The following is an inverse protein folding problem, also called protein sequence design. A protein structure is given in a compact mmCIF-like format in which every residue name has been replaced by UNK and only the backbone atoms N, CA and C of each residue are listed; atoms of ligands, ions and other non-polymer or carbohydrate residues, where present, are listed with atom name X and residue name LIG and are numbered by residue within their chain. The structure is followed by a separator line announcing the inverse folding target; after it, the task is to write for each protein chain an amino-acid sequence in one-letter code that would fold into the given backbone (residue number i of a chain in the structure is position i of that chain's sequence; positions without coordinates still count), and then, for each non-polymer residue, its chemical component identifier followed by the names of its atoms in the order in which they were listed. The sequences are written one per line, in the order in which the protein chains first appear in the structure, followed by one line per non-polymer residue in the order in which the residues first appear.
data_IF_297261728686
#
_entry.id   IF_297261728686
#
_cell.length_a   1.000
_cell.length_b   1.000
_cell.length_c   1.000
_cell.angle_alpha   90.00
_cell.angle_beta   90.00
_cell.angle_gamma   90.00
#
_symmetry.space_group_name_H-M   'P 1'
#
loop_
_entity.id
_entity.type
_entity.pdbx_description
1 polymer ?
#
# COMPACT_ATOMS: atom_id res chain seq x y z
N UNK A 1 -15.24 71.45 -9.31
CA UNK A 1 -15.43 70.79 -8.63
C UNK A 1 -15.25 69.58 -8.91
N UNK A 2 -14.23 68.62 -8.18
CA UNK A 2 -12.98 67.98 -8.76
C UNK A 2 -14.23 66.59 -8.55
N UNK A 3 -13.37 65.44 -9.67
CA UNK A 3 -14.38 64.35 -10.26
C UNK A 3 -13.66 63.46 -9.21
N UNK A 4 -13.97 62.60 -8.81
CA UNK A 4 -13.84 61.44 -8.16
C UNK A 4 -12.97 60.33 -8.55
N UNK A 5 -11.58 60.20 -8.81
CA UNK A 5 -10.89 59.36 -8.68
C UNK A 5 -11.60 57.60 -8.63
N UNK A 6 -12.09 56.89 -9.73
CA UNK A 6 -12.54 55.91 -10.10
C UNK A 6 -11.21 55.40 -10.60
N UNK A 7 -10.08 55.11 -10.00
CA UNK A 7 -8.70 54.73 -10.06
C UNK A 7 -8.22 53.30 -9.49
N UNK A 8 -9.69 52.86 -8.96
CA UNK A 8 -9.07 51.02 -8.53
C UNK A 8 -9.71 50.21 -9.76
N UNK A 9 -9.31 50.02 -10.40
CA UNK A 9 -9.46 48.59 -11.30
C UNK A 9 -8.23 48.16 -11.50
N UNK A 10 -8.46 47.20 -10.43
CA UNK A 10 -7.00 46.46 -10.40
C UNK A 10 -6.80 46.08 -11.89
N UNK A 11 -5.32 46.78 -12.35
CA UNK A 11 -4.80 45.84 -13.66
C UNK A 11 -5.09 44.31 -14.07
N UNK A 12 -5.36 44.48 -15.70
CA UNK A 12 -5.80 43.44 -16.29
C UNK A 12 -5.06 42.30 -16.11
N UNK A 13 -4.36 42.49 -15.79
CA UNK A 13 -2.67 41.33 -15.35
C UNK A 13 -2.91 40.41 -13.97
N UNK A 14 -3.15 41.74 -12.98
CA UNK A 14 -3.84 41.03 -11.79
C UNK A 14 -4.99 40.34 -11.62
N UNK A 15 -6.24 40.63 -12.34
CA UNK A 15 -7.25 39.86 -12.55
C UNK A 15 -6.58 38.75 -13.35
N UNK A 16 -5.61 38.57 -14.26
CA UNK A 16 -5.36 37.31 -14.87
C UNK A 16 -4.73 36.32 -13.92
N UNK A 17 -3.88 36.81 -13.09
CA UNK A 17 -2.89 35.72 -12.24
C UNK A 17 -3.95 35.42 -11.32
N UNK A 18 -4.87 36.31 -11.07
CA UNK A 18 -5.58 36.03 -9.68
C UNK A 18 -6.80 34.41 -9.94
N UNK A 19 -7.19 34.78 -11.55
CA UNK A 19 -8.32 33.85 -12.20
C UNK A 19 -6.79 32.49 -12.29
N UNK A 20 -5.62 32.58 -12.77
CA UNK A 20 -4.69 31.05 -12.88
C UNK A 20 -4.26 30.65 -11.43
N UNK A 21 -4.31 31.76 -10.37
CA UNK A 21 -4.27 30.45 -8.97
C UNK A 21 -5.97 30.12 -8.25
N UNK A 22 -6.90 30.40 -8.54
CA UNK A 22 -8.48 30.34 -8.62
C UNK A 22 -7.91 28.42 -9.29
N UNK A 23 -7.95 28.51 -10.59
CA UNK A 23 -7.94 27.37 -11.53
C UNK A 23 -7.22 26.60 -10.77
N UNK A 24 -5.82 26.82 -10.55
CA UNK A 24 -4.76 26.15 -9.95
C UNK A 24 -5.21 25.29 -8.88
N UNK A 25 -5.93 25.90 -8.11
CA UNK A 25 -6.25 25.49 -6.72
C UNK A 25 -7.31 24.42 -6.67
N UNK A 26 -8.18 24.79 -7.79
CA UNK A 26 -9.24 23.82 -8.04
C UNK A 26 -8.73 22.66 -8.59
N UNK A 27 -7.79 22.38 -9.61
CA UNK A 27 -6.95 21.60 -9.98
C UNK A 27 -6.59 20.14 -8.95
N UNK A 28 -5.30 21.33 -8.20
CA UNK A 28 -4.97 20.41 -6.94
C UNK A 28 -5.78 20.21 -5.60
N UNK A 29 -7.09 20.40 -5.74
CA UNK A 29 -8.05 20.24 -4.44
C UNK A 29 -8.44 18.67 -4.93
N UNK A 30 -9.14 18.92 -6.39
CA UNK A 30 -9.86 17.85 -7.36
C UNK A 30 -8.37 16.54 -7.13
N UNK A 31 -7.30 16.83 -7.44
CA UNK A 31 -6.35 15.83 -7.48
C UNK A 31 -6.32 15.10 -6.15
N UNK A 32 -6.10 16.01 -5.05
CA UNK A 32 -6.06 15.74 -3.22
C UNK A 32 -6.70 15.00 -2.55
N UNK A 33 -8.25 14.77 -3.52
CA UNK A 33 -9.32 14.22 -3.02
C UNK A 33 -9.39 12.64 -3.59
N UNK A 34 -9.02 12.87 -4.53
CA UNK A 34 -8.79 11.83 -5.30
C UNK A 34 -8.07 10.48 -5.24
N UNK A 35 -6.92 10.59 -3.70
CA UNK A 35 -6.08 9.98 -3.39
C UNK A 35 -7.23 9.16 -2.16
N UNK A 36 -7.37 7.64 -2.31
CA UNK A 36 -7.97 7.35 -1.22
C UNK A 36 -6.88 6.85 -0.20
N UNK A 37 -6.84 7.88 0.88
CA UNK A 37 -6.13 7.95 1.84
C UNK A 37 -7.17 6.80 2.83
N UNK A 38 -6.09 5.76 2.77
CA UNK A 38 -6.46 4.60 4.08
C UNK A 38 -5.77 4.73 5.21
N UNK A 39 -6.51 4.57 6.56
CA UNK A 39 -5.73 4.76 7.70
C UNK A 39 -4.63 3.75 7.54
N UNK A 40 -5.22 2.60 7.50
CA UNK A 40 -4.49 1.53 7.66
C UNK A 40 -4.95 0.88 6.41
N UNK A 41 -3.49 -0.35 5.85
CA UNK A 41 -3.83 -1.13 4.83
C UNK A 41 -2.42 -1.86 4.68
N UNK A 42 -2.77 -3.11 4.11
CA UNK A 42 -1.43 -3.48 4.38
C UNK A 42 -1.49 -4.34 2.93
N UNK A 43 -0.16 -4.46 2.11
CA UNK A 43 -0.49 -5.41 0.85
C UNK A 43 0.66 -6.77 1.28
N UNK A 44 -0.05 -7.77 0.63
CA UNK A 44 0.40 -9.07 1.06
C UNK A 44 0.93 -10.07 -0.53
N UNK A 45 1.89 -10.14 -0.60
CA UNK A 45 2.47 -10.78 -1.51
C UNK A 45 3.17 -12.53 -1.03
N UNK A 46 2.28 -13.65 -1.12
CA UNK A 46 2.87 -14.80 -0.88
C UNK A 46 3.21 -15.67 -1.59
N UNK A 47 4.62 -15.93 -2.14
CA UNK A 47 5.05 -17.08 -3.23
C UNK A 47 5.49 -18.04 -2.69
N UNK A 48 5.52 -19.13 -3.16
CA UNK A 48 6.26 -20.36 -3.32
C UNK A 48 6.79 -21.44 -4.56
N UNK A 49 7.53 -21.18 -4.31
CA UNK A 49 8.45 -21.73 -5.32
C UNK A 49 8.51 -23.92 -5.31
N UNK A 50 8.23 -24.44 -5.97
CA UNK A 50 7.70 -26.13 -5.91
C UNK A 50 8.86 -26.60 -6.74
N UNK A 51 9.54 -25.87 -7.37
CA UNK A 51 10.61 -26.44 -8.38
C UNK A 51 12.02 -26.45 -7.66
N UNK A 52 12.14 -25.53 -6.21
CA UNK A 52 13.39 -25.50 -5.88
C UNK A 52 13.37 -26.67 -4.85
N UNK A 53 14.90 -27.24 -4.95
CA UNK A 53 15.27 -28.27 -3.83
C UNK A 53 14.92 -28.09 -2.66
N UNK A 54 15.21 -26.83 -2.03
CA UNK A 54 14.23 -26.36 -1.07
C UNK A 54 13.57 -25.21 -0.74
N UNK A 55 11.93 -25.53 -0.86
CA UNK A 55 10.70 -24.89 -1.19
C UNK A 55 11.26 -23.95 -0.52
N UNK A 56 11.47 -22.97 -1.20
CA UNK A 56 11.63 -21.91 -1.52
C UNK A 56 10.61 -20.74 -1.18
N UNK A 57 9.90 -20.61 0.13
CA UNK A 57 8.93 -19.99 0.38
C UNK A 57 8.89 -18.32 1.13
N UNK A 58 8.01 -17.24 0.74
CA UNK A 58 8.05 -16.28 1.36
C UNK A 58 6.48 -15.40 1.17
N UNK A 59 6.60 -14.83 1.86
CA UNK A 59 5.15 -13.69 2.31
C UNK A 59 5.84 -12.05 2.44
N UNK A 60 5.58 -11.70 1.59
CA UNK A 60 6.22 -10.11 1.72
C UNK A 60 4.88 -9.60 2.31
N UNK A 61 4.89 -8.10 3.46
CA UNK A 61 4.17 -7.64 4.01
C UNK A 61 4.62 -6.11 3.89
N UNK A 62 3.44 -5.40 3.31
CA UNK A 62 4.17 -3.98 2.96
C UNK A 62 2.73 -3.51 3.43
N UNK A 63 3.45 -1.97 4.75
CA UNK A 63 2.40 -1.39 4.93
C UNK A 63 1.91 -0.22 3.82
N UNK A 64 0.93 0.04 3.28
CA UNK A 64 0.38 1.00 2.13
C UNK A 64 -0.30 2.26 2.68
N UNK A 65 -0.70 2.27 3.93
CA UNK A 65 -1.95 2.61 4.74
C UNK A 65 -0.95 4.37 5.17
N UNK A 66 -1.56 5.22 6.09
CA UNK A 66 -0.76 5.97 6.56
C UNK A 66 -0.71 5.85 8.09
N UNK A 67 -1.16 4.83 8.93
CA UNK A 67 -0.88 4.87 10.34
C UNK A 67 -0.13 3.43 10.33
N UNK A 68 0.67 3.29 11.50
CA UNK A 68 1.39 2.01 11.67
C UNK A 68 0.21 1.29 12.12
N UNK A 69 0.87 -0.52 11.29
CA UNK A 69 0.54 -1.80 12.39
C UNK A 69 0.54 -2.35 13.29
N UNK A 70 -0.58 -2.74 14.24
CA UNK A 70 0.73 -3.22 14.79
C UNK A 70 -0.27 -4.58 15.75
N UNK A 71 0.69 -5.26 16.37
CA UNK A 71 0.27 -6.65 17.02
C UNK A 71 0.12 -7.69 15.86
N UNK A 72 0.53 -7.81 14.35
CA UNK A 72 0.90 -8.62 13.08
C UNK A 72 0.76 -9.87 13.31
N UNK A 73 -0.24 -10.76 13.48
CA UNK A 73 -0.87 -12.06 13.15
C UNK A 73 -0.95 -12.72 12.22
N UNK A 74 0.62 -13.38 12.13
CA UNK A 74 0.38 -14.80 10.95
C UNK A 74 0.05 -15.70 11.01
N UNK A 75 -0.32 -16.75 10.42
CA UNK A 75 -0.89 -17.98 10.31
C UNK A 75 -0.90 -18.54 9.00
N UNK A 76 -0.33 -19.51 9.24
CA UNK A 76 0.01 -20.61 7.69
C UNK A 76 -1.34 -21.73 7.72
N UNK A 77 -1.68 -22.08 6.68
CA UNK A 77 -2.74 -22.96 6.14
C UNK A 77 -3.73 -23.00 7.32
N UNK A 78 -4.21 -21.92 8.64
CA UNK A 78 -4.99 -22.47 9.32
C UNK A 78 -4.27 -23.09 10.38
N UNK A 79 -3.03 -23.27 10.60
CA UNK A 79 -2.58 -24.13 11.77
C UNK A 79 -1.72 -23.33 13.00
N UNK A 80 -2.34 -22.90 13.58
CA UNK A 80 -1.98 -22.20 15.21
C UNK A 80 -0.50 -22.67 15.63
N UNK A 81 0.15 -23.48 15.03
CA UNK A 81 1.57 -24.47 15.16
C UNK A 81 2.71 -23.23 14.34
N UNK A 82 2.08 -23.19 13.00
CA UNK A 82 2.88 -22.40 11.96
C UNK A 82 2.26 -20.90 12.18
N UNK A 83 2.17 -20.21 13.20
CA UNK A 83 2.14 -18.57 13.26
C UNK A 83 3.31 -17.88 13.99
N UNK A 84 3.73 -16.57 13.10
CA UNK A 84 4.13 -15.39 13.90
C UNK A 84 3.67 -14.01 14.38
N UNK A 85 4.30 -13.47 14.70
CA UNK A 85 3.67 -11.96 15.28
C UNK A 85 4.34 -11.31 14.79
N UNK A 86 4.36 -10.11 14.18
CA UNK A 86 4.75 -8.73 13.94
C UNK A 86 4.63 -7.96 15.01
N UNK A 87 5.48 -7.07 16.12
CA UNK A 87 5.46 -6.11 16.79
C UNK A 87 4.40 -5.13 16.09
N UNK A 88 5.08 -4.58 15.09
CA UNK A 88 4.61 -3.07 14.62
C UNK A 88 5.29 -3.11 13.24
N UNK A 89 4.17 -2.88 11.89
CA UNK A 89 4.88 -2.27 10.63
C UNK A 89 4.61 -0.74 10.05
N UNK A 90 5.26 -0.17 10.07
CA UNK A 90 5.33 1.93 10.14
C UNK A 90 4.48 1.82 8.39
N UNK A 91 4.25 2.77 8.47
CA UNK A 91 3.78 3.74 6.85
C UNK A 91 4.94 3.40 6.11
N UNK A 92 4.68 2.94 5.10
CA UNK A 92 5.66 2.43 3.79
C UNK A 92 6.66 1.41 4.09
N UNK A 93 6.39 0.38 5.16
CA UNK A 93 7.61 -0.24 5.77
C UNK A 93 7.46 -1.66 5.49
N UNK A 94 8.25 -2.47 5.21
CA UNK A 94 8.26 -3.57 4.23
C UNK A 94 9.05 -4.82 4.37
N UNK A 95 8.31 -5.88 5.25
CA UNK A 95 8.52 -7.51 5.75
C UNK A 95 8.76 -8.48 4.67
N UNK A 96 10.00 -8.95 5.09
CA UNK A 96 9.56 -10.50 4.15
C UNK A 96 9.73 -11.56 5.20
N UNK A 97 9.11 -12.88 5.31
CA UNK A 97 8.80 -13.95 6.34
C UNK A 97 9.33 -14.83 5.35
N UNK A 98 9.92 -16.00 5.87
CA UNK A 98 10.53 -17.23 5.86
C UNK A 98 9.60 -18.42 6.40
N UNK A 99 8.33 -18.67 5.65
CA UNK A 99 7.43 -19.18 6.43
C UNK A 99 7.93 -20.83 6.55
N UNK A 100 7.54 -21.37 8.07
CA UNK A 100 8.02 -22.62 8.26
C UNK A 100 8.00 -23.88 7.35
N UNK A 101 9.12 -24.55 7.01
CA UNK A 101 8.51 -25.66 6.83
C UNK A 101 8.35 -26.88 6.78
N UNK A 102 7.67 -27.76 6.08
CA UNK A 102 7.64 -28.85 6.23
C UNK A 102 5.54 -28.94 6.28
N UNK A 103 5.21 -27.46 6.09
CA UNK A 103 3.65 -27.26 5.72
C UNK A 103 3.24 -27.05 3.83
N UNK A 104 2.15 -27.24 3.93
CA UNK A 104 1.33 -27.31 2.57
C UNK A 104 1.94 -26.05 1.73
N UNK A 105 1.39 -24.81 3.15
CA UNK A 105 1.60 -23.41 2.01
C UNK A 105 0.23 -23.23 0.79
N UNK A 106 -0.81 -23.36 0.99
CA UNK A 106 -1.81 -23.36 0.38
C UNK A 106 -2.37 -21.53 0.24
N UNK A 107 -2.41 -20.99 1.86
CA UNK A 107 -2.66 -19.63 2.28
C UNK A 107 -1.68 -19.41 3.24
N UNK A 108 -1.74 -18.08 3.59
CA UNK A 108 -1.65 -17.14 4.84
C UNK A 108 -2.58 -16.20 5.61
N UNK A 109 -3.02 -16.20 6.84
CA UNK A 109 -3.99 -15.30 6.77
C UNK A 109 -3.35 -14.63 7.57
N UNK A 110 -3.38 -13.12 7.80
CA UNK A 110 -2.82 -11.69 8.51
C UNK A 110 -4.00 -11.31 9.20
N UNK A 111 -4.01 -11.47 10.53
CA UNK A 111 -4.89 -10.20 11.59
C UNK A 111 -3.70 -8.93 12.17
N UNK A 112 -4.41 -8.01 12.24
CA UNK A 112 -3.81 -6.97 12.43
C UNK A 112 -4.50 -6.31 13.97
N UNK A 113 -3.91 -5.41 15.02
CA UNK A 113 -4.81 -4.94 16.46
C UNK A 113 -6.15 -3.72 15.69
N UNK A 114 -5.82 -3.25 14.40
CA UNK A 114 -6.57 -2.66 13.75
C UNK A 114 -7.61 -2.87 13.00
N UNK A 115 -7.71 -4.12 13.12
CA UNK A 115 -9.15 -5.16 12.76
C UNK A 115 -9.00 -5.80 11.39
N UNK A 116 -7.75 -5.09 10.54
CA UNK A 116 -7.68 -5.88 9.34
C UNK A 116 -7.40 -7.55 9.18
N UNK A 117 -8.32 -8.40 8.45
CA UNK A 117 -7.97 -9.75 8.19
C UNK A 117 -7.74 -9.62 6.34
N UNK A 118 -6.54 -10.36 6.50
CA UNK A 118 -6.15 -10.60 5.27
C UNK A 118 -6.11 -11.89 4.81
N UNK A 119 -6.79 -12.90 3.94
CA UNK A 119 -6.07 -14.32 3.62
C UNK A 119 -6.07 -14.00 2.28
N UNK A 120 -4.91 -14.88 2.06
CA UNK A 120 -3.97 -14.72 0.41
C UNK A 120 -3.50 -15.96 0.61
N UNK A 121 -3.88 -16.82 -0.92
CA UNK A 121 -3.42 -17.91 -1.22
C UNK A 121 -1.88 -17.57 -1.90
N UNK A 122 -0.72 -19.06 -1.61
CA UNK A 122 0.49 -18.55 -2.15
C UNK A 122 0.43 -19.36 -3.79
N UNK A 123 1.14 -18.22 -4.46
CA UNK A 123 1.20 -18.69 -5.71
C UNK A 123 2.76 -19.01 -5.91
N UNK A 124 2.30 -19.46 -7.67
CA UNK A 124 4.06 -19.94 -8.00
C UNK A 124 4.65 -18.46 -8.59
N UNK A 125 6.10 -18.45 -8.96
CA UNK A 125 6.62 -17.42 -9.76
C UNK A 125 6.03 -17.58 -11.40
N UNK A 126 5.87 -16.67 -11.99
CA UNK A 126 5.53 -16.94 -13.35
C UNK A 126 6.78 -17.12 -13.96
N UNK A 127 6.42 -18.28 -15.21
CA UNK A 127 7.84 -18.74 -16.02
C UNK A 127 7.76 -18.22 -16.87
N UNK A 128 9.07 -17.80 -17.42
CA UNK A 128 9.38 -16.83 -18.47
C UNK A 128 9.31 -17.71 -19.76
N UNK A 129 8.83 -18.06 -20.93
CA UNK A 129 10.05 -18.98 -21.94
C UNK A 129 11.21 -18.80 -22.15
N UNK A 130 12.21 -19.95 -21.98
CA UNK A 130 13.28 -19.76 -21.90
C UNK A 130 14.23 -20.26 -20.56
N UNK A 131 13.19 -20.33 -19.87
CA UNK A 131 13.96 -20.45 -18.59
C UNK A 131 14.72 -21.97 -18.49
N UNK A 132 15.49 -22.42 -17.88
CA UNK A 132 15.81 -23.49 -17.85
C UNK A 132 15.07 -24.03 -16.60
N UNK A 133 14.62 -25.41 -16.65
CA UNK A 133 13.86 -25.58 -15.44
C UNK A 133 12.51 -26.26 -15.16
N UNK A 134 11.88 -25.59 -16.57
CA UNK A 134 10.37 -25.98 -16.79
C UNK A 134 10.43 -27.43 -17.05
#
# INVERSE_FOLDING_TARGET
METKKYDKLKKPETILIFLIIIVGGIIIYNIVILIPTRDYSLEVDALKDPESLLVNSRVVLKNNGLQSLNNVNIVYDNNLKFNETIGTINPGETIILSPPGGTTLNNVQIKTKEGLEINKEFRTPIKLPGMIGS
#
